data_IF_875851491828
#
_entry.id   IF_875851491828
#
_cell.length_a   1.000
_cell.length_b   1.000
_cell.length_c   1.000
_cell.angle_alpha   90.00
_cell.angle_beta   90.00
_cell.angle_gamma   90.00
#
_symmetry.space_group_name_H-M   'P 1'
#
loop_
_entity.id
_entity.type
_entity.pdbx_description
1 polymer ?
#
# COMPACT_ATOMS: atom_id res chain seq x y z
N UNK A 1 16.09 6.87 19.27
CA UNK A 1 15.74 7.57 18.09
C UNK A 1 14.32 6.90 17.60
N UNK A 2 13.81 8.73 16.87
CA UNK A 2 12.28 8.93 16.67
C UNK A 2 12.08 8.15 15.12
N UNK A 3 12.48 7.01 15.26
CA UNK A 3 11.75 6.26 13.68
C UNK A 3 10.86 5.88 13.36
N UNK A 4 10.35 6.03 12.24
CA UNK A 4 9.26 6.13 11.66
C UNK A 4 8.16 7.13 11.12
N UNK A 5 9.20 8.26 10.65
CA UNK A 5 8.07 9.57 9.95
C UNK A 5 8.88 9.57 8.88
N UNK A 6 8.16 10.09 7.50
CA UNK A 6 8.95 9.87 5.84
C UNK A 6 10.20 10.33 5.87
N UNK A 7 10.67 11.57 6.77
CA UNK A 7 11.84 12.29 6.98
C UNK A 7 12.95 11.14 7.17
N UNK A 8 12.54 9.67 7.78
CA UNK A 8 13.49 8.78 7.95
C UNK A 8 14.09 8.25 6.91
N UNK A 9 12.90 8.56 5.72
CA UNK A 9 13.58 7.68 4.71
C UNK A 9 14.04 8.39 3.57
N UNK A 10 13.41 9.79 3.32
CA UNK A 10 13.58 10.97 2.14
C UNK A 10 14.12 11.76 2.71
N UNK A 11 15.43 12.55 2.03
CA UNK A 11 16.07 13.92 2.31
C UNK A 11 14.78 14.47 1.23
N UNK A 12 14.41 14.79 0.27
CA UNK A 12 13.42 15.54 -0.43
C UNK A 12 13.00 14.79 -1.61
N UNK A 13 12.42 15.25 -2.36
CA UNK A 13 11.51 14.72 -3.27
C UNK A 13 11.00 16.38 -4.05
N UNK A 14 10.83 15.71 -5.30
CA UNK A 14 10.24 16.82 -6.35
C UNK A 14 9.61 16.31 -7.24
N UNK A 15 8.16 16.73 -7.68
CA UNK A 15 7.00 16.12 -8.25
C UNK A 15 6.62 16.63 -9.43
N UNK A 16 6.95 16.02 -10.92
CA UNK A 16 6.32 16.36 -12.10
C UNK A 16 5.53 15.63 -13.15
N UNK A 17 4.58 16.53 -13.96
CA UNK A 17 3.83 16.02 -14.72
C UNK A 17 4.98 15.77 -15.73
N UNK A 18 5.33 14.66 -16.55
CA UNK A 18 6.42 14.17 -17.25
C UNK A 18 5.63 15.24 -18.58
N UNK A 19 6.07 16.11 -19.88
CA UNK A 19 5.74 16.14 -21.01
C UNK A 19 6.36 15.51 -21.58
N UNK A 20 6.11 15.97 -23.49
CA UNK A 20 6.18 15.25 -24.39
C UNK A 20 7.63 15.37 -24.58
N UNK A 21 8.54 16.13 -24.12
CA UNK A 21 9.87 16.42 -24.50
C UNK A 21 10.87 15.28 -23.17
N UNK A 22 10.05 15.15 -21.82
CA UNK A 22 10.21 14.04 -20.96
C UNK A 22 10.32 13.08 -21.37
N UNK A 23 9.16 12.17 -21.98
CA UNK A 23 8.63 11.13 -22.18
C UNK A 23 9.28 10.30 -23.78
N UNK A 24 8.96 11.36 -24.94
CA UNK A 24 9.34 10.56 -25.87
C UNK A 24 10.17 10.37 -26.33
N UNK A 25 10.79 9.01 -26.88
CA UNK A 25 12.28 8.87 -27.05
C UNK A 25 12.36 9.24 -28.27
N UNK A 26 11.78 9.88 -29.55
CA UNK A 26 11.55 10.27 -31.04
C UNK A 26 11.43 11.72 -31.02
N UNK A 27 10.81 12.51 -30.19
CA UNK A 27 11.08 13.95 -29.71
C UNK A 27 12.07 14.10 -28.67
N UNK A 28 12.48 13.16 -28.05
CA UNK A 28 13.78 13.66 -26.34
C UNK A 28 14.95 13.01 -27.16
N UNK A 29 15.97 13.82 -27.65
CA UNK A 29 17.31 13.00 -27.95
C UNK A 29 17.94 13.25 -26.55
N UNK A 30 17.30 13.32 -25.81
CA UNK A 30 17.69 14.26 -24.51
C UNK A 30 17.24 13.11 -23.32
N UNK A 31 17.73 12.03 -22.64
CA UNK A 31 17.88 11.48 -21.37
C UNK A 31 17.80 12.19 -20.27
N UNK A 32 17.27 12.97 -20.41
CA UNK A 32 17.32 13.89 -19.48
C UNK A 32 16.04 15.00 -19.30
N UNK A 33 16.04 15.26 -17.86
CA UNK A 33 14.77 16.25 -16.88
C UNK A 33 15.95 17.16 -16.48
N UNK A 34 15.10 18.48 -16.67
CA UNK A 34 15.44 19.71 -15.99
C UNK A 34 14.83 19.07 -14.36
N UNK A 35 16.03 20.55 -13.88
CA UNK A 35 15.73 20.06 -12.79
C UNK A 35 15.77 21.89 -11.63
N UNK A 36 14.74 21.72 -10.65
CA UNK A 36 14.29 23.07 -10.44
C UNK A 36 15.86 23.57 -9.02
N UNK A 37 15.65 24.76 -8.66
CA UNK A 37 16.09 25.46 -7.75
C UNK A 37 16.41 25.03 -6.71
N UNK A 38 15.48 24.83 -5.81
CA UNK A 38 14.69 24.23 -5.24
C UNK A 38 14.92 22.74 -4.72
N UNK A 39 14.98 21.92 -5.75
CA UNK A 39 15.46 20.48 -5.83
C UNK A 39 17.30 20.89 -5.75
N UNK A 40 17.76 21.21 -6.17
CA UNK A 40 18.72 21.77 -6.05
C UNK A 40 19.30 22.12 -4.34
N UNK A 41 18.64 22.79 -4.01
CA UNK A 41 19.17 23.15 -2.68
C UNK A 41 18.48 22.24 -1.58
N UNK A 42 17.61 21.54 -1.98
CA UNK A 42 17.02 20.52 -1.12
C UNK A 42 17.70 19.55 -0.22
N UNK A 43 18.16 19.00 -1.79
CA UNK A 43 18.41 17.50 -2.10
C UNK A 43 19.85 16.78 -3.00
N UNK A 44 19.64 17.35 -4.27
CA UNK A 44 20.47 17.23 -4.95
C UNK A 44 21.80 17.66 -5.17
N UNK A 45 22.43 19.05 -4.60
CA UNK A 45 23.28 19.70 -4.32
C UNK A 45 23.34 20.38 -6.21
N UNK A 46 25.04 20.90 -6.12
CA UNK A 46 25.23 22.17 -7.16
C UNK A 46 26.49 21.10 -7.47
N UNK A 47 26.99 20.24 -7.31
CA UNK A 47 28.47 19.84 -7.74
C UNK A 47 28.07 19.40 -9.21
N UNK A 48 28.71 19.74 -10.27
CA UNK A 48 29.08 19.43 -11.75
C UNK A 48 29.34 17.70 -11.81
N UNK A 49 28.28 16.81 -12.58
CA UNK A 49 28.92 15.66 -13.04
C UNK A 49 28.39 14.57 -11.41
N UNK A 50 27.45 15.34 -10.94
CA UNK A 50 27.58 14.74 -9.32
C UNK A 50 26.67 13.26 -9.86
N UNK A 51 26.63 12.16 -9.61
CA UNK A 51 26.48 10.84 -10.36
C UNK A 51 26.02 9.92 -9.17
N UNK A 52 24.25 9.71 -9.07
CA UNK A 52 23.44 8.95 -8.30
C UNK A 52 23.56 7.49 -8.45
N UNK A 53 23.20 6.74 -7.37
CA UNK A 53 23.23 5.17 -7.71
C UNK A 53 21.28 5.77 -7.75
N UNK A 54 20.70 4.97 -8.49
CA UNK A 54 19.24 5.22 -8.72
C UNK A 54 18.26 3.97 -8.59
N UNK A 55 17.12 3.63 -8.34
CA UNK A 55 16.40 2.90 -8.58
C UNK A 55 14.55 3.66 -8.77
N UNK A 56 15.09 2.90 -10.32
CA UNK A 56 13.62 3.23 -11.70
C UNK A 56 12.66 2.35 -10.70
N UNK A 57 11.20 2.69 -10.53
CA UNK A 57 10.33 2.05 -10.77
C UNK A 57 9.23 2.68 -11.69
N UNK A 58 8.51 1.43 -12.13
CA UNK A 58 7.02 2.06 -12.59
C UNK A 58 6.22 1.30 -11.85
N UNK A 59 5.11 2.05 -11.64
CA UNK A 59 3.83 1.34 -10.98
C UNK A 59 2.43 1.81 -12.02
N UNK A 60 2.21 0.85 -12.74
CA UNK A 60 1.06 0.62 -13.39
C UNK A 60 0.09 1.03 -12.50
N UNK A 61 -1.15 0.60 -14.10
CA UNK A 61 -2.65 0.06 -13.05
C UNK A 61 -2.35 -1.22 -12.51
N UNK A 62 -3.57 -1.36 -11.33
CA UNK A 62 -3.42 -2.59 -10.83
C UNK A 62 -2.37 -3.35 -10.56
N UNK A 63 -1.15 -2.74 -9.88
CA UNK A 63 0.34 -3.41 -9.55
C UNK A 63 1.09 -4.65 -10.83
N UNK A 64 1.08 -4.20 -11.97
CA UNK A 64 2.23 -4.45 -12.63
C UNK A 64 3.14 -3.88 -12.51
N UNK A 65 3.56 -3.29 -11.64
CA UNK A 65 4.46 -2.38 -11.33
C UNK A 65 6.00 -3.09 -11.87
N UNK A 66 6.68 -2.48 -12.02
CA UNK A 66 8.60 -3.16 -12.18
C UNK A 66 9.40 -1.99 -12.03
N UNK A 67 10.53 -2.62 -11.67
CA UNK A 67 11.81 -2.14 -11.22
C UNK A 67 12.92 -2.37 -11.88
N UNK A 68 13.81 -1.22 -12.21
CA UNK A 68 15.71 -1.30 -12.67
C UNK A 68 16.47 -0.92 -11.85
N UNK A 69 17.61 -1.40 -11.83
CA UNK A 69 18.75 -0.64 -11.12
C UNK A 69 19.64 0.05 -12.19
N UNK A 70 19.91 1.09 -11.70
CA UNK A 70 20.72 2.22 -12.55
C UNK A 70 21.38 3.04 -11.50
N UNK A 71 21.63 4.51 -12.82
CA UNK A 71 22.26 6.03 -12.36
C UNK A 71 21.85 7.11 -12.77
N UNK A 72 22.05 7.69 -12.22
CA UNK A 72 21.44 9.36 -12.84
C UNK A 72 22.62 10.67 -11.94
N UNK A 73 22.94 11.05 -13.56
CA UNK A 73 23.58 12.02 -13.29
C UNK A 73 23.18 13.23 -13.29
N UNK A 74 23.49 14.29 -12.27
CA UNK A 74 23.24 15.94 -12.09
C UNK A 74 24.17 16.79 -12.59
N UNK A 75 23.82 17.58 -13.34
CA UNK A 75 24.92 18.45 -14.54
C UNK A 75 24.01 19.63 -14.67
N UNK A 76 25.53 20.95 -14.81
CA UNK A 76 24.83 22.13 -15.87
C UNK A 76 25.13 21.66 -17.14
N UNK A 77 24.25 21.78 -17.99
CA UNK A 77 24.46 21.24 -19.37
C UNK A 77 25.23 22.59 -19.87
N UNK A 78 24.71 23.95 -19.27
CA UNK A 78 25.76 25.28 -19.47
C UNK A 78 26.98 25.52 -18.90
N UNK A 79 27.30 24.63 -18.23
CA UNK A 79 28.53 25.00 -17.91
C UNK A 79 29.60 26.04 -18.21
N UNK A 80 29.87 25.42 -19.52
CA UNK A 80 30.97 26.35 -20.84
C UNK A 80 29.94 27.79 -21.35
N UNK A 81 29.42 27.62 -21.31
CA UNK A 81 28.47 28.59 -21.61
C UNK A 81 28.29 29.73 -21.40
N UNK A 82 29.50 31.08 -21.08
CA UNK A 82 29.30 32.15 -19.88
C UNK A 82 28.20 33.04 -20.15
N UNK A 83 27.73 33.11 -21.70
CA UNK A 83 26.51 34.15 -22.10
C UNK A 83 25.57 33.64 -21.39
N UNK A 84 25.34 32.38 -20.70
CA UNK A 84 23.99 31.98 -20.24
C UNK A 84 24.03 30.94 -18.80
N UNK A 85 22.73 31.58 -18.21
CA UNK A 85 22.42 31.02 -16.81
C UNK A 85 22.72 29.85 -16.60
N UNK A 86 22.90 28.96 -15.85
CA UNK A 86 22.79 27.86 -15.49
C UNK A 86 21.55 26.79 -16.07
N UNK A 87 21.87 25.88 -16.33
CA UNK A 87 20.57 25.08 -16.79
C UNK A 87 21.17 23.41 -16.16
N UNK A 88 20.62 22.96 -15.21
CA UNK A 88 20.58 21.90 -14.57
C UNK A 88 20.03 21.07 -14.65
N UNK A 89 20.12 19.65 -15.37
CA UNK A 89 19.36 18.47 -15.80
C UNK A 89 19.90 17.12 -14.92
N UNK A 90 19.27 16.65 -14.80
CA UNK A 90 19.03 15.38 -14.74
C UNK A 90 18.88 13.96 -15.79
N UNK A 91 20.47 13.50 -16.01
CA UNK A 91 20.72 12.42 -17.04
C UNK A 91 20.27 10.95 -16.59
N UNK A 92 19.26 10.36 -17.22
CA UNK A 92 18.87 9.53 -16.90
C UNK A 92 19.44 8.12 -18.00
N UNK A 93 19.58 6.34 -17.90
CA UNK A 93 19.95 5.91 -18.78
C UNK A 93 18.90 5.09 -19.35
N UNK A 94 18.52 4.99 -20.86
CA UNK A 94 17.44 3.67 -21.22
C UNK A 94 17.48 3.04 -19.81
N UNK A 95 15.99 2.31 -19.54
CA UNK A 95 15.82 1.10 -19.25
C UNK A 95 14.25 0.84 -19.26
N UNK A 96 13.27 -0.61 -18.98
CA UNK A 96 12.36 -0.74 -18.93
C UNK A 96 11.43 0.79 -18.10
N UNK A 97 11.62 1.12 -17.27
CA UNK A 97 10.82 2.08 -16.66
C UNK A 97 10.50 3.49 -17.59
N UNK A 98 11.76 3.71 -17.93
CA UNK A 98 12.19 5.23 -19.05
C UNK A 98 11.37 5.16 -20.31
N UNK A 99 11.49 3.73 -20.53
CA UNK A 99 11.32 3.11 -22.08
C UNK A 99 9.70 3.20 -22.19
N UNK A 100 8.71 2.93 -21.14
CA UNK A 100 7.42 3.10 -20.39
C UNK A 100 6.63 3.83 -20.17
N UNK A 101 7.59 5.11 -19.49
CA UNK A 101 7.02 6.71 -19.52
C UNK A 101 6.04 7.69 -20.75
N UNK A 102 4.96 7.93 -19.94
CA UNK A 102 4.53 8.44 -21.40
C UNK A 102 4.29 10.62 -20.83
N UNK A 103 4.33 10.83 -22.05
CA UNK A 103 3.68 12.46 -21.85
C UNK A 103 2.52 12.26 -20.94
N UNK A 104 2.21 13.14 -19.77
CA UNK A 104 0.87 12.57 -18.73
C UNK A 104 1.24 12.20 -17.76
N UNK A 105 2.21 11.47 -17.84
CA UNK A 105 2.21 10.54 -16.53
C UNK A 105 3.32 11.39 -15.02
N UNK A 106 3.13 10.93 -14.04
CA UNK A 106 3.97 11.63 -13.03
C UNK A 106 4.85 11.00 -12.78
N UNK A 107 6.12 11.80 -12.10
CA UNK A 107 7.46 11.63 -11.85
C UNK A 107 7.39 12.11 -10.18
N UNK A 108 8.17 11.06 -9.62
CA UNK A 108 8.48 11.53 -8.26
C UNK A 108 9.83 11.27 -8.39
N UNK A 109 10.40 12.03 -8.51
CA UNK A 109 11.93 11.59 -8.14
C UNK A 109 12.50 12.19 -6.61
N UNK A 110 12.50 11.11 -5.73
CA UNK A 110 12.74 11.43 -4.07
C UNK A 110 14.13 10.90 -4.07
N UNK A 111 15.13 11.54 -3.41
CA UNK A 111 16.24 11.19 -2.79
C UNK A 111 15.91 10.34 -1.41
N UNK A 112 16.76 8.99 -0.68
CA UNK A 112 16.62 8.62 0.03
C UNK A 112 17.77 9.31 1.21
N UNK A 113 17.79 8.88 2.80
CA UNK A 113 19.21 8.85 3.18
C UNK A 113 19.98 8.67 2.71
N UNK A 114 20.20 7.47 1.96
CA UNK A 114 21.62 6.50 1.77
C UNK A 114 22.40 7.58 0.63
N UNK A 115 21.35 8.34 -0.06
CA UNK A 115 22.12 8.63 -1.29
C UNK A 115 21.41 8.51 -2.37
N UNK A 116 20.00 7.38 -2.55
CA UNK A 116 19.78 6.74 -3.75
C UNK A 116 18.55 7.30 -4.25
N UNK A 117 18.91 7.84 -5.65
CA UNK A 117 17.78 8.28 -6.56
C UNK A 117 16.55 7.68 -6.61
N UNK A 118 14.98 7.48 -6.09
CA UNK A 118 14.59 6.78 -6.49
C UNK A 118 13.57 7.99 -7.94
N UNK A 119 13.54 6.93 -8.56
CA UNK A 119 13.01 7.23 -9.94
C UNK A 119 11.24 6.62 -10.10
N UNK A 120 10.48 7.35 -9.69
CA UNK A 120 8.68 6.64 -9.67
C UNK A 120 8.08 7.33 -10.62
N UNK A 121 7.45 6.60 -11.37
CA UNK A 121 6.93 6.88 -12.68
C UNK A 121 5.41 6.01 -12.58
N UNK A 122 4.17 6.63 -12.23
CA UNK A 122 3.15 6.61 -12.24
C UNK A 122 2.19 6.87 -13.44
N UNK A 123 1.11 6.38 -13.93
CA UNK A 123 0.01 6.82 -14.94
C UNK A 123 -1.07 8.07 -14.33
N UNK A 124 -1.27 8.85 -15.08
CA UNK A 124 -2.15 9.86 -14.40
C UNK A 124 -3.18 9.37 -14.48
N UNK A 125 -4.19 9.88 -13.00
CA UNK A 125 -5.60 9.32 -12.82
C UNK A 125 -5.13 8.03 -11.88
N UNK A 126 -4.21 7.16 -11.62
CA UNK A 126 -4.11 6.13 -11.52
C UNK A 126 -4.44 5.90 -9.98
N UNK A 127 -4.57 4.90 -9.36
CA UNK A 127 -4.39 4.65 -7.52
C UNK A 127 -2.98 5.04 -7.18
N UNK A 128 -2.33 4.63 -7.97
CA UNK A 128 -0.48 4.49 -7.69
C UNK A 128 -0.26 6.00 -7.78
N UNK A 129 -0.64 7.08 -8.10
CA UNK A 129 -0.47 8.43 -8.13
C UNK A 129 -1.27 9.13 -7.20
N UNK A 130 -2.12 8.62 -7.10
CA UNK A 130 -3.47 9.44 -5.79
C UNK A 130 -2.42 9.08 -4.48
N UNK A 131 -1.83 7.83 -4.33
CA UNK A 131 -1.17 7.30 -2.77
C UNK A 131 0.25 7.98 -2.99
N UNK A 132 1.01 7.91 -4.22
CA UNK A 132 2.21 9.09 -3.92
C UNK A 132 2.34 10.43 -3.39
N UNK A 133 1.20 11.01 -4.44
CA UNK A 133 0.96 12.03 -4.19
C UNK A 133 0.24 12.55 -2.46
N UNK A 134 -0.92 12.02 -1.86
CA UNK A 134 -0.56 11.77 -0.43
C UNK A 134 0.53 11.79 0.75
N UNK A 135 0.90 10.15 0.28
CA UNK A 135 2.79 9.97 0.89
C UNK A 135 3.44 11.16 0.78
N UNK A 136 3.74 11.77 -0.40
CA UNK A 136 4.73 12.99 -0.57
C UNK A 136 4.13 14.22 -0.06
N UNK A 137 2.89 14.41 0.01
CA UNK A 137 1.81 15.44 0.65
C UNK A 137 2.24 16.62 -0.92
N UNK A 138 2.33 16.42 -1.71
CA UNK A 138 2.97 17.08 -2.70
C UNK A 138 2.01 16.87 -4.42
N UNK A 139 1.19 18.22 -4.63
CA UNK A 139 0.62 17.32 -6.12
C UNK A 139 1.05 18.76 -7.10
N UNK A 140 1.38 18.68 -8.14
CA UNK A 140 2.21 19.79 -8.90
C UNK A 140 1.20 20.64 -10.12
N UNK A 141 1.12 21.43 -9.79
CA UNK A 141 -0.07 22.60 -10.59
C UNK A 141 0.64 22.62 -11.85
N UNK A 142 1.87 22.16 -12.41
CA UNK A 142 2.16 22.62 -14.06
C UNK A 142 3.46 21.06 -14.47
N UNK A 143 3.87 21.84 -15.14
CA UNK A 143 5.19 21.51 -15.98
C UNK A 143 6.53 21.24 -15.56
N UNK A 144 6.58 22.15 -14.38
CA UNK A 144 7.68 22.21 -13.71
C UNK A 144 7.92 21.34 -12.38
N UNK A 145 8.99 20.69 -11.71
CA UNK A 145 8.65 19.97 -10.60
C UNK A 145 8.55 20.97 -9.73
N UNK A 146 7.32 20.83 -8.42
CA UNK A 146 7.18 21.30 -7.37
C UNK A 146 7.91 20.48 -6.25
N UNK A 147 9.02 20.82 -5.34
CA UNK A 147 9.63 20.06 -4.07
C UNK A 147 9.80 20.58 -3.16
N UNK A 148 9.77 19.33 -1.93
CA UNK A 148 10.01 19.87 -0.75
C UNK A 148 11.43 19.05 -0.08
N UNK A 149 11.97 19.53 0.91
CA UNK A 149 12.82 18.81 1.94
C UNK A 149 11.44 18.65 2.84
N UNK A 150 12.18 17.07 3.13
CA UNK A 150 11.40 16.35 4.05
C UNK A 150 11.91 16.41 5.64
N UNK A 151 11.25 17.05 6.42
CA UNK A 151 11.33 17.25 7.92
C UNK A 151 11.11 16.74 8.90
N UNK A 152 12.43 16.45 10.10
CA UNK A 152 12.45 15.60 11.06
C UNK A 152 10.61 16.09 12.03
N UNK A 153 10.00 17.13 11.56
CA UNK A 153 8.64 17.55 12.51
C UNK A 153 7.52 16.61 12.38
N UNK A 154 7.79 15.90 11.07
CA UNK A 154 6.71 15.44 10.50
C UNK A 154 5.93 14.15 11.70
N UNK A 155 4.34 14.07 11.42
CA UNK A 155 3.96 13.10 12.11
C UNK A 155 4.24 11.62 11.81
N UNK A 156 4.36 10.85 12.83
CA UNK A 156 4.80 9.26 12.63
C UNK A 156 4.21 8.92 11.19
N UNK A 157 4.49 7.93 10.26
CA UNK A 157 3.96 7.12 9.76
C UNK A 157 2.78 6.47 10.06
N UNK A 158 1.79 6.84 9.67
CA UNK A 158 0.32 6.43 10.08
C UNK A 158 0.26 4.86 9.23
N UNK A 159 -0.69 4.08 9.35
CA UNK A 159 -0.74 2.74 8.57
C UNK A 159 -0.67 3.06 7.08
N UNK A 160 -1.44 4.37 6.58
CA UNK A 160 -1.73 4.35 5.39
C UNK A 160 -0.35 4.30 4.54
N UNK A 161 0.55 5.29 4.79
CA UNK A 161 2.05 5.51 4.74
C UNK A 161 2.65 4.32 4.68
N UNK A 162 3.00 3.14 5.50
CA UNK A 162 3.75 2.29 5.92
C UNK A 162 3.06 1.13 4.68
N UNK A 163 1.74 1.47 4.40
CA UNK A 163 1.32 0.63 3.42
C UNK A 163 1.92 0.93 1.57
N UNK A 164 1.57 1.87 1.28
CA UNK A 164 2.29 3.01 0.52
C UNK A 164 3.88 2.08 0.08
N UNK A 165 4.62 2.58 1.28
CA UNK A 165 5.81 2.50 1.51
C UNK A 165 6.12 0.84 1.21
N UNK A 166 5.70 0.16 1.94
CA UNK A 166 5.64 -1.15 1.30
C UNK A 166 5.23 -2.14 0.49
N UNK A 167 4.39 -1.13 -0.71
CA UNK A 167 3.96 -0.96 -1.98
C UNK A 167 4.93 -0.70 -2.91
N UNK A 168 6.20 0.36 -2.33
CA UNK A 168 7.03 0.75 -3.06
C UNK A 168 8.47 -0.06 -2.90
N UNK A 169 8.09 -1.39 -2.29
CA UNK A 169 9.23 -2.15 -1.49
C UNK A 169 10.21 -1.64 -0.46
N UNK A 170 9.79 -0.78 -0.06
CA UNK A 170 10.55 0.39 1.27
C UNK A 170 10.54 0.03 1.89
N UNK A 171 11.90 -1.03 2.75
CA UNK A 171 11.45 -1.22 4.28
C UNK A 171 11.83 -0.22 4.61
N UNK A 172 11.01 -0.39 6.24
CA UNK A 172 10.85 0.56 7.18
C UNK A 172 11.28 -0.27 8.49
N UNK A 173 11.84 1.16 9.29
CA UNK A 173 11.61 0.29 10.59
C UNK A 173 10.68 0.74 11.74
N UNK A 174 9.98 -0.59 12.45
CA UNK A 174 9.09 -0.34 13.24
C UNK A 174 9.56 0.73 14.84
N UNK A 175 8.55 1.85 15.33
CA UNK A 175 8.77 2.00 16.48
C UNK A 175 8.44 0.94 17.45
N UNK A 176 9.25 0.56 18.57
CA UNK A 176 8.97 -0.29 19.84
C UNK A 176 9.27 -1.41 19.93
N UNK A 177 10.21 -1.55 18.26
CA UNK A 177 11.18 -3.25 18.53
C UNK A 177 11.17 -3.99 19.49
N UNK A 178 12.01 -3.41 20.84
CA UNK A 178 11.93 -3.87 22.03
C UNK A 178 10.91 -5.05 22.67
N UNK A 179 9.75 -3.86 22.76
CA UNK A 179 8.48 -4.44 23.30
C UNK A 179 8.29 -5.67 22.86
N UNK A 180 8.06 -6.00 21.19
CA UNK A 180 7.65 -6.29 20.53
C UNK A 180 8.42 -7.80 20.36
N UNK A 181 9.77 -7.53 20.85
CA UNK A 181 10.72 -9.07 20.87
C UNK A 181 10.06 -10.03 21.81
N UNK A 182 9.80 -9.49 23.33
CA UNK A 182 9.56 -9.98 24.18
C UNK A 182 7.82 -10.64 23.64
N UNK A 183 7.62 -10.25 23.35
CA UNK A 183 5.67 -10.76 22.72
C UNK A 183 6.22 -11.59 21.78
N UNK A 184 6.99 -12.08 21.34
CA UNK A 184 7.35 -13.14 19.99
C UNK A 184 8.15 -14.25 20.08
N UNK A 185 9.13 -13.71 21.44
CA UNK A 185 10.08 -14.88 22.03
C UNK A 185 9.43 -16.44 22.07
N UNK A 186 8.42 -16.25 22.28
CA UNK A 186 7.41 -17.63 22.59
C UNK A 186 7.54 -18.41 21.42
N UNK A 187 7.26 -18.13 20.52
CA UNK A 187 7.23 -18.68 18.95
C UNK A 187 8.64 -18.78 18.54
N UNK A 188 9.62 -18.72 18.60
CA UNK A 188 11.03 -19.00 18.51
C UNK A 188 11.27 -18.62 17.45
N UNK A 189 11.50 -19.64 16.31
CA UNK A 189 12.05 -19.26 14.91
C UNK A 189 10.96 -20.24 14.06
N UNK A 190 9.75 -20.45 14.35
CA UNK A 190 8.24 -21.13 13.60
C UNK A 190 7.49 -19.92 13.66
N UNK A 191 6.66 -20.11 12.49
CA UNK A 191 5.24 -18.94 12.11
C UNK A 191 4.05 -19.79 13.05
N UNK A 192 3.49 -19.15 14.01
CA UNK A 192 1.99 -19.78 15.07
C UNK A 192 1.02 -19.42 13.57
N UNK A 193 0.12 -19.59 13.79
CA UNK A 193 -1.39 -20.09 12.69
C UNK A 193 -1.85 -18.09 12.94
N UNK A 194 -2.24 -17.77 11.91
CA UNK A 194 -2.84 -16.76 11.64
C UNK A 194 -3.89 -16.48 12.74
N UNK A 195 -4.64 -17.29 12.93
CA UNK A 195 -5.48 -16.90 13.37
C UNK A 195 -5.05 -16.73 14.85
N UNK A 196 -4.12 -17.89 15.77
CA UNK A 196 -3.47 -17.32 17.15
C UNK A 196 -2.34 -16.57 17.05
N UNK A 197 -1.75 -15.67 15.89
CA UNK A 197 -1.32 -14.44 16.23
C UNK A 197 -2.11 -13.15 16.13
N UNK A 198 -3.10 -13.56 15.16
CA UNK A 198 -4.17 -11.80 15.31
C UNK A 198 -4.65 -11.70 16.64
N UNK A 199 -5.30 -12.83 17.35
CA UNK A 199 -5.02 -13.13 18.69
C UNK A 199 -4.69 -12.54 19.53
N UNK A 200 -3.08 -12.87 19.64
CA UNK A 200 -2.10 -12.14 20.20
C UNK A 200 -1.86 -10.97 20.02
N UNK A 201 -2.19 -10.23 18.93
CA UNK A 201 -1.92 -9.01 18.63
C UNK A 201 -2.80 -8.27 19.34
N UNK A 202 -4.03 -9.05 19.44
CA UNK A 202 -5.46 -7.78 20.25
C UNK A 202 -4.92 -8.14 21.68
N UNK A 203 -4.86 -9.40 22.50
CA UNK A 203 -4.57 -9.52 23.04
C UNK A 203 -3.02 -8.58 23.88
N UNK A 204 -2.43 -8.16 23.06
CA UNK A 204 -1.24 -7.41 23.70
C UNK A 204 -1.25 -5.93 23.58
N UNK A 205 -2.83 -5.61 22.72
CA UNK A 205 -3.18 -3.98 23.12
C UNK A 205 -4.47 -3.48 23.70
N UNK A 206 -4.61 -3.89 25.18
CA UNK A 206 -5.59 -4.03 25.71
C UNK A 206 -6.29 -3.20 26.07
N UNK A 207 -5.59 -1.63 25.82
CA UNK A 207 -6.38 -0.63 25.89
C UNK A 207 -6.81 -0.10 24.55
N UNK A 208 -6.64 -0.94 23.73
CA UNK A 208 -7.49 -0.75 21.79
C UNK A 208 -8.61 -1.92 22.40
N UNK A 209 -9.93 -1.12 22.49
CA UNK A 209 -10.90 -1.93 22.38
C UNK A 209 -12.30 -1.45 20.99
N UNK A 210 -12.61 -2.33 20.60
CA UNK A 210 -14.05 -2.59 19.00
C UNK A 210 -14.86 -1.75 19.43
N UNK A 211 -15.32 -1.74 20.60
CA UNK A 211 -16.63 -1.10 21.25
C UNK A 211 -16.77 0.64 21.37
N UNK A 212 -15.43 0.73 21.60
CA UNK A 212 -15.10 2.09 21.54
C UNK A 212 -15.07 2.59 20.53
N UNK A 213 -14.32 2.15 19.29
CA UNK A 213 -14.23 3.01 17.73
C UNK A 213 -13.82 1.13 17.14
N UNK A 214 -15.14 0.61 15.92
CA UNK A 214 -14.43 -0.72 15.59
C UNK A 214 -13.05 0.16 14.40
N UNK A 215 -13.16 1.15 13.76
CA UNK A 215 -12.63 1.74 12.90
C UNK A 215 -11.30 1.67 13.27
N UNK A 216 -10.70 2.81 14.33
CA UNK A 216 -9.70 2.64 14.69
C UNK A 216 -9.22 1.21 15.35
N UNK A 217 -9.88 0.60 16.01
CA UNK A 217 -9.57 -0.44 16.33
C UNK A 217 -8.71 -1.61 15.31
N UNK A 218 -9.54 -1.65 14.14
CA UNK A 218 -9.40 -2.55 12.78
C UNK A 218 -8.07 -2.43 12.81
N UNK A 219 -7.71 -1.00 12.54
CA UNK A 219 -6.42 -0.05 11.92
C UNK A 219 -5.20 -0.64 13.48
N UNK A 220 -5.36 -0.38 14.35
CA UNK A 220 -4.52 -0.32 15.51
C UNK A 220 -3.99 -1.87 15.33
N UNK A 221 -5.22 -2.84 15.11
CA UNK A 221 -4.74 -4.09 15.69
C UNK A 221 -4.24 -4.71 14.51
N UNK A 222 -4.52 -4.17 13.26
CA UNK A 222 -3.78 -4.76 11.37
C UNK A 222 -2.08 -4.34 12.12
N UNK A 223 -2.23 -2.80 12.40
CA UNK A 223 -0.52 -2.04 12.66
C UNK A 223 0.13 -3.25 13.39
N UNK A 224 0.23 -3.23 14.64
CA UNK A 224 0.17 -4.36 15.73
C UNK A 224 0.92 -5.78 15.41
N UNK A 225 -0.18 -5.94 14.63
CA UNK A 225 0.04 -7.40 14.21
C UNK A 225 1.34 -7.26 13.14
N UNK A 226 1.17 -6.44 12.05
CA UNK A 226 2.20 -6.79 11.27
C UNK A 226 3.37 -6.17 11.56
N UNK A 227 3.37 -5.19 12.54
CA UNK A 227 5.12 -5.27 13.54
C UNK A 227 5.23 -6.07 13.86
N UNK A 228 4.82 -7.15 14.92
CA UNK A 228 4.97 -8.56 15.18
C UNK A 228 5.45 -9.16 14.36
N UNK A 229 4.57 -9.26 13.39
CA UNK A 229 5.11 -10.48 12.01
C UNK A 229 6.48 -9.98 11.79
N UNK A 230 7.02 -8.76 11.25
CA UNK A 230 8.27 -8.28 10.70
C UNK A 230 9.65 -8.65 11.59
N UNK A 231 9.17 -8.56 13.18
CA UNK A 231 10.32 -8.61 13.72
C UNK A 231 10.02 -10.40 13.65
N UNK A 232 9.40 -10.86 13.67
CA UNK A 232 9.32 -12.71 13.81
C UNK A 232 9.90 -13.23 12.47
N UNK A 233 9.54 -12.25 11.45
CA UNK A 233 10.32 -12.92 9.88
C UNK A 233 11.43 -12.33 10.21
N UNK A 234 12.07 -11.28 10.23
CA UNK A 234 13.60 -10.74 10.34
C UNK A 234 14.21 -12.14 11.29
N UNK A 235 13.76 -12.49 12.51
CA UNK A 235 14.16 -13.57 13.20
C UNK A 235 14.35 -14.91 12.80
N UNK A 236 13.05 -15.03 11.87
CA UNK A 236 12.98 -16.74 10.97
C UNK A 236 14.43 -16.61 9.60
N UNK A 237 14.01 -15.33 8.89
CA UNK A 237 14.78 -15.30 7.73
C UNK A 237 16.07 -15.10 8.00
N UNK A 238 16.51 -14.47 9.11
CA UNK A 238 17.83 -14.45 9.54
C UNK A 238 18.85 -16.01 9.58
N UNK A 239 18.02 -16.53 10.85
CA UNK A 239 18.19 -17.85 11.23
C UNK A 239 18.45 -18.82 10.29
N UNK A 240 17.54 -18.72 9.39
CA UNK A 240 17.43 -19.37 7.85
C UNK A 240 18.56 -19.29 6.92
N UNK A 241 19.19 -17.63 6.98
CA UNK A 241 20.11 -17.09 5.76
C UNK A 241 21.31 -17.74 6.77
N UNK A 242 21.40 -17.95 7.79
CA UNK A 242 22.45 -18.02 8.57
C UNK A 242 23.15 -19.51 8.43
N UNK A 243 22.12 -20.58 8.05
CA UNK A 243 22.65 -22.02 7.89
C UNK A 243 22.99 -21.97 6.54
N UNK A 244 22.83 -21.02 5.46
CA UNK A 244 23.19 -20.98 4.10
C UNK A 244 22.12 -22.00 3.41
N UNK A 245 22.51 -21.87 2.07
CA UNK A 245 21.88 -22.64 0.94
C UNK A 245 22.70 -23.70 0.51
N UNK A 246 22.85 -24.52 0.53
CA UNK A 246 24.10 -25.30 0.25
C UNK A 246 23.68 -26.98 -0.26
N UNK A 247 23.98 -27.62 -0.97
CA UNK A 247 23.59 -28.99 -1.78
C UNK A 247 24.90 -30.16 -1.50
N UNK A 248 24.97 -31.44 -1.24
CA UNK A 248 25.90 -31.78 -1.83
C UNK A 248 27.20 -31.89 -2.83
N UNK A 249 26.93 -31.33 -3.92
CA UNK A 249 27.62 -30.62 -5.26
C UNK A 249 28.01 -28.93 -5.35
N UNK A 250 26.81 -28.38 -4.01
CA UNK A 250 27.87 -26.68 -4.29
C UNK A 250 26.75 -26.10 -3.86
N UNK A 251 26.30 -24.79 -4.02
CA UNK A 251 24.96 -24.16 -3.86
C UNK A 251 23.65 -24.12 -4.05
N UNK A 252 22.98 -24.59 -3.34
CA UNK A 252 21.54 -24.56 -3.19
C UNK A 252 20.64 -23.49 -3.97
N UNK A 253 20.76 -23.40 -5.72
CA UNK A 253 20.64 -22.14 -6.04
C UNK A 253 17.97 -22.37 -5.93
N UNK A 254 18.24 -23.52 -5.98
CA UNK A 254 17.01 -23.65 -6.20
C UNK A 254 15.96 -23.60 -5.01
N UNK A 255 16.80 -24.12 -3.77
CA UNK A 255 16.69 -23.73 -2.14
C UNK A 255 16.32 -22.67 -2.39
N UNK A 256 16.93 -21.47 -2.50
CA UNK A 256 17.53 -20.40 -1.83
C UNK A 256 16.30 -20.02 -3.23
N UNK A 257 15.44 -19.88 -4.08
CA UNK A 257 14.40 -19.73 -4.99
C UNK A 257 12.95 -20.28 -3.97
N UNK A 258 13.33 -21.23 -3.86
CA UNK A 258 12.04 -21.65 -3.28
C UNK A 258 11.79 -20.85 -1.71
N UNK A 259 12.37 -21.11 -1.19
CA UNK A 259 12.86 -20.00 -0.01
C UNK A 259 12.00 -18.86 -0.20
N UNK A 260 12.38 -17.77 -0.79
CA UNK A 260 12.58 -16.57 -1.47
C UNK A 260 10.97 -16.41 -1.32
N UNK A 261 10.32 -17.43 -2.10
CA UNK A 261 9.18 -17.51 -2.55
C UNK A 261 8.25 -17.61 -1.46
N UNK A 262 8.46 -18.59 -1.18
CA UNK A 262 8.19 -18.96 0.53
C UNK A 262 7.88 -18.11 1.04
N UNK A 263 9.12 -17.14 1.33
CA UNK A 263 8.69 -15.62 2.31
C UNK A 263 7.62 -14.55 1.40
N UNK A 264 7.77 -14.37 0.61
CA UNK A 264 6.93 -13.75 -0.42
C UNK A 264 5.17 -13.93 -0.07
N UNK A 265 5.39 -15.53 -0.56
CA UNK A 265 3.74 -15.87 -0.37
C UNK A 265 3.32 -16.13 0.93
N UNK A 266 4.09 -15.72 2.04
CA UNK A 266 3.19 -15.95 3.34
C UNK A 266 2.88 -14.54 3.62
N UNK A 267 3.83 -13.44 3.08
CA UNK A 267 3.16 -11.76 3.02
C UNK A 267 1.97 -11.37 2.68
N UNK A 268 1.68 -12.25 1.46
CA UNK A 268 0.67 -12.10 0.82
C UNK A 268 -1.07 -12.88 0.92
N UNK A 269 -0.63 -14.12 1.62
CA UNK A 269 -1.56 -15.09 2.14
C UNK A 269 -1.68 -14.53 3.74
N UNK A 270 -1.10 -13.80 4.48
CA UNK A 270 -1.30 -13.74 5.83
C UNK A 270 -2.08 -12.34 6.00
N UNK A 271 -1.80 -11.21 5.40
CA UNK A 271 -2.40 -10.12 5.38
C UNK A 271 -4.15 -10.20 5.37
N UNK A 272 -4.50 -10.91 4.33
CA UNK A 272 -5.88 -11.52 4.06
C UNK A 272 -6.27 -11.84 5.07
N UNK A 273 -5.90 -13.21 5.36
CA UNK A 273 -6.80 -14.04 6.51
C UNK A 273 -6.56 -13.16 7.72
N UNK A 274 -5.72 -12.08 8.51
CA UNK A 274 -5.27 -11.37 9.39
C UNK A 274 -6.79 -10.27 9.47
N UNK A 275 -6.92 -9.50 8.28
CA UNK A 275 -7.71 -8.71 8.04
C UNK A 275 -9.39 -9.42 8.37
N UNK A 276 -9.59 -10.59 7.83
CA UNK A 276 -10.52 -11.52 8.05
C UNK A 276 -11.06 -11.42 9.69
N UNK A 277 -10.03 -11.95 10.33
CA UNK A 277 -9.95 -12.69 11.28
C UNK A 277 -9.97 -11.35 12.68
N UNK A 278 -9.54 -9.91 12.60
CA UNK A 278 -9.67 -8.83 13.11
C UNK A 278 -11.22 -8.26 12.93
N UNK A 279 -11.83 -8.26 11.45
CA UNK A 279 -13.15 -8.02 11.37
C UNK A 279 -14.26 -9.26 11.87
N UNK A 280 -13.79 -10.52 11.94
CA UNK A 280 -14.45 -11.12 13.02
C UNK A 280 -14.23 -10.85 14.08
N UNK A 281 -13.22 -10.75 14.96
CA UNK A 281 -13.50 -10.36 16.64
C UNK A 281 -14.02 -8.73 16.35
N UNK A 282 -14.38 -7.89 15.58
CA UNK A 282 -14.89 -6.83 15.96
C UNK A 282 -16.56 -7.28 15.50
N UNK A 283 -16.77 -7.96 14.64
CA UNK A 283 -18.29 -8.80 14.80
C UNK A 283 -18.90 -9.43 15.75
N UNK A 284 -17.78 -10.09 16.27
CA UNK A 284 -18.48 -11.14 17.72
C UNK A 284 -18.75 -10.13 18.96
N UNK A 285 -17.46 -8.79 19.18
CA UNK A 285 -17.61 -7.80 20.27
C UNK A 285 -18.94 -6.93 20.02
N UNK A 286 -19.82 -6.75 18.81
CA UNK A 286 -20.60 -6.29 18.33
C UNK A 286 -22.03 -7.57 18.64
N UNK A 287 -21.73 -8.45 19.03
CA UNK A 287 -22.77 -9.66 18.84
C UNK A 287 -23.52 -9.37 17.62
N UNK A 288 -23.05 -9.41 15.98
CA UNK A 288 -23.61 -9.57 15.24
C UNK A 288 -23.93 -11.05 14.74
N UNK A 289 -24.88 -11.50 14.21
CA UNK A 289 -25.19 -12.88 13.96
C UNK A 289 -24.50 -13.11 12.29
N UNK A 290 -23.83 -13.42 11.98
CA UNK A 290 -22.52 -13.76 10.71
C UNK A 290 -22.86 -15.30 10.48
N UNK A 291 -22.32 -15.75 9.38
CA UNK A 291 -21.44 -16.91 9.27
C UNK A 291 -20.20 -16.52 8.13
N UNK A 292 -18.94 -16.85 8.33
CA UNK A 292 -17.59 -16.87 7.68
C UNK A 292 -18.04 -18.23 6.55
N UNK A 293 -17.47 -17.32 5.29
CA UNK A 293 -17.26 -18.26 3.86
C UNK A 293 -18.71 -19.29 3.74
N UNK A 294 -19.84 -18.60 3.83
CA UNK A 294 -20.98 -19.95 3.91
C UNK A 294 -20.47 -19.86 2.70
N UNK A 295 -21.28 -21.31 2.17
CA UNK A 295 -21.35 -21.40 0.57
C UNK A 295 -22.81 -20.43 -0.08
N UNK A 296 -22.55 -20.08 -0.77
CA UNK A 296 -23.88 -19.50 -2.12
C UNK A 296 -23.72 -20.22 -3.33
N UNK A 297 -24.21 -19.88 -3.79
CA UNK A 297 -24.81 -20.12 -5.20
C UNK A 297 -23.45 -20.29 -6.21
N UNK A 298 -23.41 -21.47 -7.08
CA UNK A 298 -22.15 -21.63 -7.90
C UNK A 298 -20.64 -22.06 -6.73
N UNK A 299 -21.14 -22.49 -6.04
CA UNK A 299 -19.98 -22.88 -4.75
C UNK A 299 -19.08 -21.56 -4.63
N UNK A 300 -19.43 -20.08 -4.37
CA UNK A 300 -18.75 -19.52 -4.26
C UNK A 300 -18.71 -18.88 -2.88
N UNK A 301 -18.02 -18.63 -2.30
CA UNK A 301 -17.88 -18.34 -0.72
C UNK A 301 -17.61 -16.99 -0.05
N UNK A 302 -18.44 -16.01 0.17
CA UNK A 302 -18.81 -14.79 -0.05
C UNK A 302 -17.82 -14.82 1.91
N UNK A 303 -16.70 -13.75 2.37
CA UNK A 303 -15.60 -14.17 3.34
C UNK A 303 -16.47 -13.81 4.87
N UNK A 304 -17.61 -12.67 4.65
CA UNK A 304 -19.01 -12.69 5.31
C UNK A 304 -20.16 -12.76 5.31
N UNK A 305 -21.38 -13.33 5.58
CA UNK A 305 -22.53 -13.24 4.83
C UNK A 305 -23.53 -13.32 6.41
N UNK A 306 -24.45 -12.30 6.24
CA UNK A 306 -25.09 -12.04 7.13
C UNK A 306 -26.89 -12.29 6.97
N UNK A 307 -27.28 -12.79 7.96
CA UNK A 307 -27.16 -12.86 9.24
C UNK A 307 -26.50 -14.16 9.39
N UNK A 308 -27.45 -15.29 8.47
CA UNK A 308 -26.25 -17.06 8.30
C UNK A 308 -26.92 -17.50 6.87
N UNK A 309 -26.47 -18.88 6.49
CA UNK A 309 -26.39 -19.77 5.67
C UNK A 309 -27.85 -19.93 5.33
N UNK A 310 -28.28 -20.11 6.51
CA UNK A 310 -29.49 -21.06 6.27
C UNK A 310 -30.80 -19.55 6.15
N UNK A 311 -30.57 -18.42 6.57
CA UNK A 311 -31.41 -17.10 6.36
C UNK A 311 -31.39 -16.68 5.10
N UNK A 312 -30.22 -16.77 4.46
CA UNK A 312 -30.14 -16.54 2.92
C UNK A 312 -30.26 -18.04 2.03
N UNK A 313 -30.33 -19.14 2.19
CA UNK A 313 -30.81 -20.00 1.56
C UNK A 313 -32.21 -19.91 1.51
N UNK A 314 -33.05 -19.61 2.89
CA UNK A 314 -34.46 -19.75 2.78
C UNK A 314 -35.38 -18.53 2.32
N UNK A 315 -34.37 -17.42 2.17
CA UNK A 315 -34.66 -16.04 1.77
C UNK A 315 -34.73 -15.83 -0.48
N UNK A 316 -35.83 -15.10 -0.66
CA UNK A 316 -35.81 -14.47 -2.01
C UNK A 316 -34.67 -13.54 -2.39
N UNK A 317 -34.39 -13.67 -3.48
CA UNK A 317 -32.85 -12.30 -4.04
C UNK A 317 -33.81 -10.81 -3.73
N UNK A 318 -32.94 -10.40 -3.56
CA UNK A 318 -33.08 -9.21 -2.59
C UNK A 318 -33.97 -8.92 -1.98
N UNK A 319 -33.97 -9.95 -1.09
CA UNK A 319 -34.72 -9.96 0.80
C UNK A 319 -33.34 -8.80 1.51
N UNK A 320 -34.06 -7.74 1.98
CA UNK A 320 -33.50 -6.66 2.53
C UNK A 320 -32.66 -6.66 4.23
N UNK A 321 -33.01 -8.14 4.49
CA UNK A 321 -32.17 -8.54 5.44
C UNK A 321 -30.73 -9.38 5.21
N UNK A 322 -30.60 -9.50 4.03
CA UNK A 322 -29.91 -10.24 4.06
C UNK A 322 -28.34 -9.06 3.40
N UNK A 323 -27.31 -9.71 4.15
CA UNK A 323 -25.86 -8.59 4.11
C UNK A 323 -24.56 -9.69 3.54
N UNK A 324 -24.10 -9.08 2.69
CA UNK A 324 -22.35 -9.50 2.56
C UNK A 324 -21.69 -8.87 2.52
N UNK A 325 -20.33 -9.16 2.75
CA UNK A 325 -19.13 -8.52 3.09
C UNK A 325 -17.72 -9.12 2.67
N UNK A 326 -17.36 -8.59 1.50
CA UNK A 326 -15.88 -9.04 0.97
C UNK A 326 -15.04 -8.24 1.73
N UNK A 327 -13.84 -9.38 2.18
CA UNK A 327 -12.47 -8.23 2.50
C UNK A 327 -11.47 -8.43 1.93
N UNK A 328 -10.76 -7.73 1.69
CA UNK A 328 -9.51 -7.43 0.92
C UNK A 328 -8.22 -6.28 1.21
N UNK A 329 -7.38 -6.77 1.67
CA UNK A 329 -6.44 -6.02 2.26
C UNK A 329 -5.65 -5.46 0.96
N UNK A 330 -5.84 -5.44 -0.13
CA UNK A 330 -5.58 -4.74 -1.23
C UNK A 330 -7.02 -4.95 -2.21
N UNK A 331 -7.85 -3.73 -2.75
CA UNK A 331 -8.81 -3.90 -3.80
C UNK A 331 -7.83 -4.41 -5.14
N UNK A 332 -7.46 -3.47 -6.04
CA UNK A 332 -7.12 -3.55 -7.33
C UNK A 332 -8.26 -4.00 -8.23
N UNK A 333 -8.09 -4.60 -9.33
CA UNK A 333 -8.93 -5.59 -10.21
C UNK A 333 -9.68 -6.18 -9.55
N UNK A 334 -9.22 -6.62 -8.40
CA UNK A 334 -9.94 -8.14 -7.60
C UNK A 334 -10.95 -7.92 -6.80
N UNK A 335 -11.68 -6.70 -6.83
CA UNK A 335 -13.05 -6.28 -6.31
C UNK A 335 -14.07 -6.88 -7.00
N UNK A 336 -13.89 -6.93 -8.60
CA UNK A 336 -14.82 -7.69 -9.12
C UNK A 336 -15.35 -9.24 -9.00
N UNK A 337 -14.15 -9.49 -8.34
CA UNK A 337 -14.63 -11.21 -7.41
C UNK A 337 -15.59 -11.19 -6.80
N UNK A 338 -15.67 -10.37 -5.99
CA UNK A 338 -16.94 -9.97 -4.97
C UNK A 338 -17.98 -9.97 -5.94
N UNK A 339 -17.99 -9.09 -6.80
CA UNK A 339 -19.43 -9.24 -7.55
C UNK A 339 -20.21 -10.71 -7.89
N UNK A 340 -19.61 -11.62 -7.80
CA UNK A 340 -19.63 -12.83 -8.47
C UNK A 340 -20.27 -13.70 -6.90
N UNK A 341 -19.99 -12.98 -6.18
CA UNK A 341 -20.70 -13.64 -4.89
C UNK A 341 -22.05 -13.38 -4.50
N UNK A 342 -22.69 -14.40 -3.83
CA UNK A 342 -24.11 -13.99 -3.13
C UNK A 342 -25.01 -13.33 -3.76
N UNK A 343 -25.48 -14.28 -5.14
CA UNK A 343 -26.12 -13.64 -5.89
C UNK A 343 -28.14 -13.26 -5.73
N UNK A 344 -28.58 -13.52 -4.50
CA UNK A 344 -29.15 -13.03 -4.03
C UNK A 344 -29.36 -11.40 -3.33
N UNK A 345 -27.91 -11.01 -3.07
CA UNK A 345 -27.31 -9.31 -2.60
C UNK A 345 -27.54 -8.82 -3.52
N UNK A 346 -28.41 -7.55 -4.53
CA UNK A 346 -27.89 -6.81 -5.11
C UNK A 346 -26.93 -6.08 -5.29
N UNK A 347 -27.03 -5.48 -4.06
CA UNK A 347 -25.77 -4.53 -3.07
C UNK A 347 -24.75 -4.81 -2.36
N UNK A 348 -23.67 -5.02 -2.91
CA UNK A 348 -22.75 -5.86 -2.00
C UNK A 348 -22.18 -4.82 -1.34
N UNK A 349 -21.24 -5.16 -0.06
CA UNK A 349 -19.90 -4.07 0.70
C UNK A 349 -18.46 -5.37 0.24
N UNK A 350 -17.51 -3.87 0.16
CA UNK A 350 -16.12 -4.53 0.10
C UNK A 350 -15.34 -3.67 1.85
N UNK A 351 -14.86 -4.24 2.44
CA UNK A 351 -13.84 -3.65 2.93
C UNK A 351 -12.30 -3.64 2.45
N UNK A 352 -12.01 -3.06 2.48
CA UNK A 352 -10.62 -2.49 2.21
C UNK A 352 -9.71 -1.21 2.88
N UNK A 353 -8.76 -2.06 3.38
CA UNK A 353 -6.97 -1.42 3.73
C UNK A 353 -6.42 -0.42 2.81
N UNK A 354 -6.86 -0.35 1.05
CA UNK A 354 -5.98 0.33 0.40
C UNK A 354 -6.38 1.51 0.11
N UNK A 355 -5.55 2.34 0.75
CA UNK A 355 -5.85 3.82 0.56
C UNK A 355 -5.75 4.69 -0.85
N UNK A 356 -6.17 5.58 -1.06
CA UNK A 356 -6.31 6.53 -1.87
C UNK A 356 -6.57 5.76 -3.17
N UNK A 357 -7.45 4.98 -3.56
CA UNK A 357 -8.29 4.29 -4.85
C UNK A 357 -8.66 5.31 -5.93
N UNK A 358 -8.32 4.99 -6.89
CA UNK A 358 -8.91 5.95 -7.88
C UNK A 358 -9.86 6.89 -7.97
N UNK A 359 -10.35 7.84 -8.36
CA UNK A 359 -11.81 8.06 -8.80
C UNK A 359 -12.75 7.28 -9.85
N UNK A 360 -11.91 6.78 -10.93
CA UNK A 360 -12.53 6.32 -11.29
C UNK A 360 -12.79 4.75 -11.37
N UNK A 361 -11.76 4.60 -10.58
CA UNK A 361 -12.39 3.03 -10.20
C UNK A 361 -12.77 2.70 -9.00
N UNK A 362 -13.35 3.70 -8.08
CA UNK A 362 -14.63 3.93 -7.22
C UNK A 362 -15.63 4.45 -7.39
N UNK A 363 -15.78 5.01 -8.88
CA UNK A 363 -17.17 4.98 -9.82
C UNK A 363 -17.42 4.07 -10.93
N UNK A 364 -16.60 2.99 -11.16
CA UNK A 364 -16.86 2.08 -11.34
C UNK A 364 -17.18 0.81 -10.81
N UNK A 365 -16.57 0.63 -9.26
CA UNK A 365 -17.27 -0.03 -8.28
C UNK A 365 -18.82 0.41 -7.56
N UNK A 366 -19.20 1.98 -7.49
CA UNK A 366 -20.24 2.51 -7.21
C UNK A 366 -21.59 1.70 -8.29
N UNK A 367 -20.96 1.87 -9.45
CA UNK A 367 -21.86 1.79 -10.94
C UNK A 367 -22.48 0.02 -10.72
N UNK A 368 -20.96 -0.39 -10.03
CA UNK A 368 -21.35 -2.25 -9.96
C UNK A 368 -22.30 -2.61 -8.74
N UNK A 369 -23.32 -1.50 -8.27
CA UNK A 369 -23.22 -1.74 -6.84
C UNK A 369 -22.54 -2.10 -5.29
N UNK A 370 -21.34 -2.03 -5.49
CA UNK A 370 -20.48 -1.94 -4.94
C UNK A 370 -19.89 -0.98 -4.03
N UNK A 371 -20.58 -1.30 -2.57
CA UNK A 371 -20.55 -0.12 -1.41
C UNK A 371 -18.94 -0.96 -1.01
N UNK A 372 -18.15 0.58 -0.93
CA UNK A 372 -16.38 0.44 -0.25
C UNK A 372 -16.96 0.89 0.98
N UNK A 373 -16.42 -0.35 1.46
CA UNK A 373 -15.96 0.40 3.11
C UNK A 373 -14.54 0.44 3.38
N UNK A 374 -14.40 1.68 4.50
CA UNK A 374 -12.87 1.72 4.82
C UNK A 374 -12.90 2.37 5.91
N UNK A 375 -11.91 1.90 7.28
CA UNK A 375 -11.54 2.35 8.42
C UNK A 375 -11.35 3.84 7.90
N UNK A 376 -12.15 4.37 9.07
CA UNK A 376 -11.93 6.63 8.86
C UNK A 376 -10.66 6.76 9.09
N UNK A 377 -9.51 6.29 9.51
CA UNK A 377 -8.44 6.36 9.77
C UNK A 377 -7.36 6.48 8.17
N UNK A 378 -8.08 5.72 7.45
CA UNK A 378 -7.47 5.92 5.52
C UNK A 378 -8.26 6.50 5.20
N UNK A 379 -9.48 6.92 5.87
CA UNK A 379 -10.33 8.44 4.88
C UNK A 379 -9.40 9.18 4.23
N UNK A 380 -8.81 9.83 5.33
CA UNK A 380 -7.60 10.97 4.76
C UNK A 380 -6.75 11.09 3.58
N UNK A 381 -6.87 9.82 2.81
CA UNK A 381 -5.91 9.49 1.65
C UNK A 381 -6.78 9.60 0.49
N UNK A 382 -8.28 9.40 0.76
CA UNK A 382 -9.21 9.12 -0.69
C UNK A 382 -9.21 10.90 -0.79
N UNK A 383 -9.91 10.93 -1.66
CA UNK A 383 -10.37 12.82 -2.19
C UNK A 383 -11.76 13.05 -1.59
N UNK A 384 -11.84 14.27 -1.33
CA UNK A 384 -13.03 14.84 -1.09
C UNK A 384 -14.31 14.42 -1.84
N UNK A 385 -14.84 14.05 -2.93
CA UNK A 385 -15.49 13.86 -3.58
C UNK A 385 -15.82 11.83 -3.42
N UNK A 386 -15.05 11.56 -3.11
CA UNK A 386 -15.30 10.11 -2.72
C UNK A 386 -15.71 9.89 -1.11
N UNK A 387 -15.33 11.14 -0.47
CA UNK A 387 -15.78 10.58 1.06
C UNK A 387 -17.09 10.55 1.28
N UNK A 388 -17.83 11.27 0.72
CA UNK A 388 -19.15 11.57 0.79
C UNK A 388 -20.00 9.32 0.15
N UNK A 389 -19.30 9.00 -0.61
CA UNK A 389 -19.77 7.65 -1.07
C UNK A 389 -19.04 6.73 0.20
N UNK A 390 -18.09 6.88 0.86
CA UNK A 390 -17.12 5.72 1.43
C UNK A 390 -18.21 5.46 2.70
N UNK A 391 -18.01 4.39 2.98
CA UNK A 391 -18.92 3.87 4.66
C UNK A 391 -17.43 3.66 5.23
N UNK A 392 -17.76 3.81 6.85
CA UNK A 392 -16.98 3.54 7.82
C UNK A 392 -17.39 1.84 8.08
N UNK A 393 -16.68 1.35 9.21
CA UNK A 393 -16.62 0.15 9.27
C UNK A 393 -17.85 0.52 10.71
N UNK A 394 -17.99 1.44 11.15
CA UNK A 394 -18.84 1.67 12.09
C UNK A 394 -20.40 1.98 11.70
N UNK A 395 -20.44 2.65 10.51
CA UNK A 395 -21.48 2.77 9.54
C UNK A 395 -22.12 1.34 8.87
N UNK A 396 -21.57 0.43 8.67
CA UNK A 396 -21.43 -0.94 7.87
C UNK A 396 -22.17 -1.75 9.38
N UNK A 397 -21.25 -1.30 10.62
CA UNK A 397 -21.91 -2.60 11.61
C UNK A 397 -23.72 -1.97 11.83
N UNK A 398 -23.64 -0.74 12.20
CA UNK A 398 -24.68 0.11 12.22
C UNK A 398 -25.88 -0.64 11.00
N UNK A 399 -25.73 -0.52 10.05
CA UNK A 399 -26.57 -1.06 8.35
C UNK A 399 -26.85 -2.72 9.46
N UNK A 400 -26.20 -3.27 9.20
CA UNK A 400 -26.18 -4.72 9.48
C UNK A 400 -27.27 -4.52 10.49
N UNK A 401 -26.83 -4.54 11.70
CA UNK A 401 -27.82 -4.45 13.28
C UNK A 401 -29.31 -3.88 12.51
N UNK A 402 -29.19 -2.84 12.23
CA UNK A 402 -30.90 -2.13 11.43
C UNK A 402 -31.69 -3.28 10.44
N UNK A 403 -30.68 -3.95 9.89
CA UNK A 403 -31.22 -4.78 8.88
C UNK A 403 -31.78 -6.24 9.70
N UNK A 404 -31.01 -6.78 10.49
CA UNK A 404 -31.08 -7.92 11.31
C UNK A 404 -32.08 -8.18 12.05
N UNK A 405 -32.47 -6.71 12.84
CA UNK A 405 -33.31 -6.65 13.79
C UNK A 405 -34.60 -6.44 13.16
N UNK A 406 -35.13 -5.73 12.46
CA UNK A 406 -36.43 -5.59 11.72
C UNK A 406 -36.95 -7.28 11.73
N UNK A 407 -37.87 -7.36 12.44
CA UNK A 407 -38.61 -8.18 12.67
C UNK A 407 -39.98 -8.25 11.58
#
# INVERSE_FOLDING_TARGET
MKRGVLADYFAGVGVKRLSAVDANPVRSNQHEIGTTREMRQDFLGENHQQKFPAIYVWLGEDQDGFTAEGWATHYDARLNKPDRAAEWRLYYPSNPVTETMQEGDTLFLAKDRDGVLWFIVAPAGSTSEQQLFWLFGLRPEGRSFVSREVSEDEPRLDFAARFILDELGIEFEEPDADKIDSIIEKFGTTFPPTAEFSQLARLTLPEVRAEDDPDAALVAWLDHEEAMFRRLEHRVVAERLGQGFLAAEGVDVDGFIKFSLGVQNRRKSRMGHSLENHIAAIFDCYALPYERGAMTELGQKPDFLFPSAAVYDAALAGDDRLVMLGAKSTCKDRWRQVLAEAVKIPRKHLLTLEPGISEPQTAQMEAAALQLVVPVPIHGTYTAAQHTWLWSLGQFIAEVRARTQKR
#
